data_IF_959550910200
#
_entry.id   IF_959550910200
#
_cell.length_a   1.000
_cell.length_b   1.000
_cell.length_c   1.000
_cell.angle_alpha   90.00
_cell.angle_beta   90.00
_cell.angle_gamma   90.00
#
_symmetry.space_group_name_H-M   'P 1'
#
loop_
_entity.id
_entity.type
_entity.pdbx_description
1 polymer ?
#
# COMPACT_ATOMS: atom_id res chain seq x y z
N UNK A 1 -6.07 -20.53 14.48
CA UNK A 1 -6.51 -19.96 13.26
C UNK A 1 -6.79 -21.17 12.27
N UNK A 2 -7.41 -21.16 11.55
CA UNK A 2 -7.47 -21.47 10.28
C UNK A 2 -7.10 -20.97 9.33
N UNK A 3 -6.27 -21.38 8.65
CA UNK A 3 -5.59 -20.15 7.83
C UNK A 3 -6.94 -20.52 6.14
N UNK A 4 -7.66 -19.34 6.06
CA UNK A 4 -8.17 -19.16 5.06
C UNK A 4 -7.49 -19.38 3.95
N UNK A 5 -7.92 -20.17 3.13
CA UNK A 5 -7.45 -20.26 1.83
C UNK A 5 -7.06 -18.86 0.88
N UNK A 6 -5.74 -18.30 1.03
CA UNK A 6 -5.75 -16.79 0.26
C UNK A 6 -5.57 -17.45 -1.02
N UNK A 7 -6.80 -16.77 -1.77
CA UNK A 7 -6.89 -16.97 -3.40
C UNK A 7 -6.44 -15.46 -3.73
N UNK A 8 -6.42 -15.05 -4.97
CA UNK A 8 -6.22 -14.22 -6.01
C UNK A 8 -7.58 -13.06 -5.56
N UNK A 9 -8.60 -14.17 -5.96
CA UNK A 9 -9.77 -13.40 -5.60
C UNK A 9 -10.24 -12.89 -4.46
N UNK A 10 -9.57 -13.64 -3.12
CA UNK A 10 -9.73 -13.18 -1.72
C UNK A 10 -9.13 -11.95 -1.83
N UNK A 11 -8.12 -11.98 -2.35
CA UNK A 11 -6.75 -10.43 -2.45
C UNK A 11 -7.36 -9.47 -3.03
N UNK A 12 -8.13 -9.98 -3.88
CA UNK A 12 -9.05 -8.54 -4.72
C UNK A 12 -10.02 -7.86 -4.05
N UNK A 13 -10.69 -9.10 -3.37
CA UNK A 13 -12.15 -8.32 -2.78
C UNK A 13 -11.51 -7.56 -1.59
N UNK A 14 -10.32 -8.28 -0.58
CA UNK A 14 -10.05 -7.66 0.12
C UNK A 14 -9.06 -6.06 -0.18
N UNK A 15 -8.30 -5.72 -1.02
CA UNK A 15 -7.85 -4.75 -1.49
C UNK A 15 -8.95 -3.63 -2.09
N UNK A 16 -10.16 -4.20 -2.45
CA UNK A 16 -11.24 -3.26 -2.44
C UNK A 16 -12.06 -2.37 -1.49
N UNK A 17 -12.16 -3.90 -0.27
CA UNK A 17 -12.65 -3.21 1.15
C UNK A 17 -11.54 -2.20 1.71
N UNK A 18 -10.23 -1.98 1.07
CA UNK A 18 -9.44 -1.29 1.66
C UNK A 18 -9.41 0.36 1.17
N UNK A 19 -9.95 0.04 -0.30
CA UNK A 19 -9.92 1.15 -1.12
C UNK A 19 -11.13 1.70 -0.71
N UNK A 20 -12.19 1.16 -0.51
CA UNK A 20 -13.66 1.97 -0.37
C UNK A 20 -13.56 2.51 1.07
N UNK A 21 -12.33 1.69 2.22
CA UNK A 21 -12.49 2.23 3.47
C UNK A 21 -11.60 3.98 3.06
N UNK A 22 -10.48 3.74 2.12
CA UNK A 22 -9.27 5.25 1.88
C UNK A 22 -10.59 6.30 1.50
N UNK A 23 -11.72 5.96 0.66
CA UNK A 23 -12.29 6.82 0.22
C UNK A 23 -13.48 7.16 1.11
N UNK A 24 -13.49 6.82 1.91
CA UNK A 24 -14.82 7.09 2.94
C UNK A 24 -14.30 8.24 3.68
N UNK A 25 -12.87 8.01 3.74
CA UNK A 25 -12.08 9.61 4.59
C UNK A 25 -12.46 10.67 4.48
N UNK A 26 -12.36 11.53 5.23
CA UNK A 26 -12.06 13.11 5.16
C UNK A 26 -10.68 12.95 5.18
N UNK A 27 -10.13 14.61 4.68
CA UNK A 27 -8.62 14.60 4.42
C UNK A 27 -7.89 14.69 5.12
N UNK A 28 -8.79 15.44 6.86
CA UNK A 28 -8.32 15.47 8.13
C UNK A 28 -8.32 14.24 9.11
N UNK A 29 -9.00 13.31 8.69
CA UNK A 29 -9.14 11.88 9.28
C UNK A 29 -8.21 10.76 8.67
N UNK A 30 -7.81 11.68 7.27
CA UNK A 30 -6.31 10.61 6.82
C UNK A 30 -4.70 11.17 7.41
N UNK A 31 -4.70 13.00 8.14
CA UNK A 31 -3.85 13.09 8.57
C UNK A 31 -3.83 12.74 10.68
N UNK A 32 -5.11 12.48 11.30
CA UNK A 32 -5.06 11.74 12.41
C UNK A 32 -3.82 10.11 12.90
N UNK A 33 -4.04 10.56 13.79
CA UNK A 33 -3.03 9.20 14.14
C UNK A 33 -3.98 7.68 13.57
N UNK A 34 -3.17 6.69 12.70
CA UNK A 34 -3.26 4.95 13.04
C UNK A 34 -3.31 4.53 14.57
N UNK A 35 -3.35 3.22 14.14
CA UNK A 35 -3.14 2.16 15.56
C UNK A 35 -1.29 1.77 15.29
N UNK A 36 -0.92 2.15 14.40
CA UNK A 36 0.61 1.80 14.25
C UNK A 36 0.90 3.25 15.12
N UNK A 37 1.64 2.94 16.13
CA UNK A 37 2.64 4.47 16.45
C UNK A 37 3.42 4.95 15.90
N UNK A 38 3.44 6.48 15.77
CA UNK A 38 4.16 7.53 15.23
C UNK A 38 3.47 7.48 13.35
N UNK A 39 2.53 6.49 13.14
CA UNK A 39 1.97 6.75 11.82
C UNK A 39 0.77 7.19 11.59
N UNK A 40 0.61 8.34 11.17
CA UNK A 40 -1.16 8.54 10.16
C UNK A 40 -1.61 7.33 9.76
N UNK A 41 -2.60 7.86 9.41
CA UNK A 41 -3.95 6.93 8.37
C UNK A 41 -2.99 7.17 7.02
N UNK A 42 -2.54 8.23 6.49
CA UNK A 42 -2.35 8.31 5.41
C UNK A 42 -0.78 7.37 5.16
N UNK A 43 0.38 7.38 6.42
CA UNK A 43 1.40 6.36 6.73
C UNK A 43 0.86 5.18 6.24
N UNK A 44 -0.30 4.62 6.42
CA UNK A 44 -0.76 3.26 6.36
C UNK A 44 -0.84 3.39 5.04
N UNK A 45 -2.06 3.74 4.46
CA UNK A 45 -2.32 3.68 3.35
C UNK A 45 -1.18 4.25 2.06
N UNK A 46 -0.40 4.89 2.32
CA UNK A 46 0.45 5.28 1.61
C UNK A 46 1.91 3.85 1.21
N UNK A 47 1.98 3.20 2.50
CA UNK A 47 2.64 2.53 2.66
C UNK A 47 2.01 1.09 2.06
N UNK A 48 0.49 0.55 2.26
CA UNK A 48 0.44 -0.42 1.31
C UNK A 48 0.42 0.04 0.25
N UNK A 49 0.27 1.20 -0.96
CA UNK A 49 0.82 1.28 -2.24
C UNK A 49 1.67 1.13 -2.61
N UNK A 50 3.20 1.69 -2.10
CA UNK A 50 4.53 1.03 -1.97
C UNK A 50 4.61 -0.28 -1.81
N UNK A 51 3.42 -0.98 -0.64
CA UNK A 51 4.05 -2.27 -0.75
C UNK A 51 3.50 -3.19 -1.63
N UNK A 52 2.83 -2.65 -2.28
CA UNK A 52 2.36 -3.24 -3.81
C UNK A 52 3.11 -3.01 -5.10
N UNK A 53 3.51 -2.05 -5.40
CA UNK A 53 4.81 -1.30 -6.41
C UNK A 53 6.02 -2.35 -6.29
N UNK A 54 6.34 -2.74 -4.44
CA UNK A 54 7.43 -3.48 -4.11
C UNK A 54 7.41 -4.56 -4.22
N UNK A 55 6.52 -5.50 -4.41
CA UNK A 55 5.48 -6.98 -4.26
C UNK A 55 6.00 -6.99 -6.08
N UNK A 56 5.44 -6.22 -7.31
CA UNK A 56 5.81 -5.86 -8.21
C UNK A 56 6.88 -6.34 -8.46
N UNK A 57 7.55 -5.49 -8.47
CA UNK A 57 9.20 -5.71 -8.74
C UNK A 57 9.92 -7.24 -8.33
N UNK A 58 9.40 -7.67 -7.13
CA UNK A 58 9.73 -9.36 -6.71
C UNK A 58 9.29 -10.19 -7.54
N UNK A 59 8.02 -9.87 -8.41
CA UNK A 59 7.57 -10.47 -9.12
C UNK A 59 8.49 -10.73 -10.38
N UNK A 60 8.74 -9.53 -10.87
CA UNK A 60 9.47 -9.18 -11.84
C UNK A 60 11.09 -9.87 -12.40
N UNK A 61 11.60 -9.48 -11.07
CA UNK A 61 12.80 -10.33 -10.53
C UNK A 61 12.73 -11.77 -10.69
N UNK A 62 11.72 -12.31 -10.16
CA UNK A 62 11.47 -13.71 -10.01
C UNK A 62 11.12 -14.29 -11.69
N UNK A 63 10.35 -13.74 -12.48
CA UNK A 63 10.03 -13.85 -13.85
C UNK A 63 11.35 -13.81 -14.96
N UNK A 64 12.69 -12.93 -14.73
CA UNK A 64 12.93 -12.46 -15.68
C UNK A 64 14.53 -12.73 -15.05
N UNK A 65 14.80 -13.24 -13.88
CA UNK A 65 15.98 -13.53 -13.35
C UNK A 65 17.31 -12.47 -12.93
N UNK A 66 16.48 -11.35 -13.67
CA UNK A 66 17.40 -9.90 -13.43
C UNK A 66 17.55 -9.62 -12.00
N UNK A 67 18.92 -9.18 -11.54
CA UNK A 67 19.52 -8.94 -9.99
C UNK A 67 18.50 -7.85 -9.59
N UNK A 68 17.79 -8.04 -8.32
CA UNK A 68 16.93 -6.47 -7.68
C UNK A 68 16.03 -6.84 -6.07
N UNK A 69 15.95 -5.73 -5.65
CA UNK A 69 15.16 -6.11 -4.52
C UNK A 69 14.09 -5.44 -4.22
N UNK A 70 13.10 -5.58 -3.35
CA UNK A 70 11.55 -4.98 -3.16
C UNK A 70 11.84 -3.70 -3.09
N UNK A 71 13.05 -3.03 -2.81
CA UNK A 71 13.24 -1.67 -2.05
C UNK A 71 14.60 -1.58 -2.42
N UNK A 72 15.13 -0.45 -3.27
CA UNK A 72 16.25 0.69 -3.34
C UNK A 72 17.27 0.19 -1.68
N UNK A 73 16.60 0.89 -1.05
CA UNK A 73 16.62 0.90 0.64
C UNK A 73 15.80 0.80 1.45
N UNK A 74 15.78 0.87 2.71
CA UNK A 74 15.29 0.96 3.90
C UNK A 74 14.61 2.87 4.04
N UNK A 75 15.83 3.30 3.98
CA UNK A 75 15.59 5.11 3.94
C UNK A 75 14.63 5.57 2.91
N UNK A 76 14.62 5.08 1.29
CA UNK A 76 14.49 5.16 0.33
C UNK A 76 12.48 4.73 0.49
N UNK A 77 12.05 3.48 1.28
CA UNK A 77 11.08 3.28 1.54
C UNK A 77 10.35 3.91 2.43
N UNK A 78 11.07 4.48 3.56
CA UNK A 78 10.60 5.43 4.53
C UNK A 78 10.35 6.68 4.17
N UNK A 79 10.76 7.20 2.97
CA UNK A 79 11.24 8.73 2.70
C UNK A 79 9.95 8.73 1.73
N UNK A 80 9.34 7.92 0.26
CA UNK A 80 8.38 7.63 -0.45
C UNK A 80 7.21 7.37 0.39
N UNK A 81 6.74 6.51 2.10
CA UNK A 81 5.90 6.52 3.03
C UNK A 81 5.26 8.06 3.03
N UNK A 82 6.94 8.63 3.77
CA UNK A 82 6.30 10.06 4.23
C UNK A 82 5.93 11.51 2.91
N UNK A 83 6.38 10.99 2.22
CA UNK A 83 6.44 11.89 1.23
C UNK A 83 5.00 11.55 0.53
N UNK A 84 4.24 10.34 0.89
CA UNK A 84 2.82 9.87 0.40
C UNK A 84 2.14 9.80 1.37
N UNK A 85 2.40 10.20 2.57
CA UNK A 85 1.28 10.42 3.55
C UNK A 85 0.24 11.30 4.02
N UNK A 86 0.44 12.61 3.20
CA UNK A 86 -0.17 13.72 3.38
C UNK A 86 -0.76 14.15 2.27
N UNK A 87 -1.32 12.75 1.38
CA UNK A 87 -2.54 13.20 -0.25
C UNK A 87 -3.39 12.86 0.74
N UNK A 88 -4.83 13.45 -0.16
CA UNK A 88 -5.99 13.21 0.26
C UNK A 88 -6.41 12.03 0.39
N UNK A 89 -7.44 11.61 0.63
CA UNK A 89 -8.37 10.57 0.79
C UNK A 89 -8.98 10.16 -0.77
N UNK A 90 -9.14 10.45 -1.41
CA UNK A 90 -9.36 10.23 -2.97
C UNK A 90 -8.04 9.67 -3.57
N UNK A 91 -7.03 10.80 -2.87
CA UNK A 91 -5.69 10.37 -3.91
C UNK A 91 -5.16 9.09 -2.93
N UNK A 92 -5.20 8.74 -2.17
CA UNK A 92 -4.61 7.04 -1.63
C UNK A 92 -5.82 6.49 -2.26
N UNK A 93 -6.95 6.73 -2.36
CA UNK A 93 -7.77 5.54 -2.72
C UNK A 93 -7.16 4.47 -4.09
N UNK A 94 -7.05 6.13 -5.00
CA UNK A 94 -6.81 5.86 -6.08
C UNK A 94 -5.41 5.08 -6.16
N UNK A 95 -4.53 5.91 -5.80
CA UNK A 95 -2.85 4.91 -5.53
C UNK A 95 -2.71 3.76 -5.32
N UNK A 96 -3.91 3.21 -4.27
CA UNK A 96 -3.85 1.83 -3.61
C UNK A 96 -4.36 0.87 -5.07
N UNK A 97 -5.94 1.78 -5.54
CA UNK A 97 -5.87 0.66 -6.58
C UNK A 97 -5.22 0.75 -7.85
N UNK A 98 -4.49 1.79 -8.19
CA UNK A 98 -3.54 1.79 -9.46
C UNK A 98 -2.52 1.00 -9.25
N UNK A 99 -2.12 0.77 -7.58
CA UNK A 99 -0.66 0.06 -7.56
C UNK A 99 -0.86 -1.37 -7.63
N UNK A 100 -2.32 -1.87 -7.00
CA UNK A 100 -2.95 -3.15 -6.78
C UNK A 100 -2.90 -3.69 -8.72
N UNK A 101 -3.38 -2.62 -9.22
CA UNK A 101 -4.00 -3.52 -10.67
C UNK A 101 -2.08 -3.68 -11.83
N UNK A 102 -1.12 -3.35 -11.22
CA UNK A 102 -0.29 -3.59 -11.95
C UNK A 102 0.46 -4.90 -11.53
#
# INVERSE_FOLDING_TARGET
MKHAEVTADLVAAETERVVATAASFRNDAVLAPSLCEGWSRGHVLAHLARNADALARVCDVALTGAPGTMYDTPESRDADIAAGARRSADEHATDIRDSAAR
#
